data_IF_790221846510
#
_entry.id   IF_790221846510
#
_cell.length_a   1.000
_cell.length_b   1.000
_cell.length_c   1.000
_cell.angle_alpha   90.00
_cell.angle_beta   90.00
_cell.angle_gamma   90.00
#
_symmetry.space_group_name_H-M   'P 1'
#
loop_
_entity.id
_entity.type
_entity.pdbx_description
1 polymer ?
#
# COMPACT_ATOMS: atom_id res chain seq x y z
N UNK A 1 -60.35 -18.23 -22.83
CA UNK A 1 -59.00 -17.86 -24.04
C UNK A 1 -58.24 -18.06 -22.91
N UNK A 2 -57.14 -18.43 -22.49
CA UNK A 2 -55.94 -18.06 -22.15
C UNK A 2 -54.86 -18.12 -22.88
N UNK A 3 -53.88 -17.30 -22.78
CA UNK A 3 -52.63 -17.18 -23.41
C UNK A 3 -51.71 -16.34 -22.41
N UNK A 4 -51.32 -17.83 -21.96
CA UNK A 4 -50.16 -18.00 -21.04
C UNK A 4 -48.84 -17.62 -22.15
N UNK A 5 -47.52 -16.38 -21.72
CA UNK A 5 -46.47 -17.00 -22.06
C UNK A 5 -45.47 -16.64 -20.69
N UNK A 6 -45.06 -17.86 -20.55
CA UNK A 6 -44.32 -18.58 -19.44
C UNK A 6 -42.75 -18.39 -19.77
N UNK A 7 -42.14 -17.35 -18.96
CA UNK A 7 -40.46 -17.19 -19.56
C UNK A 7 -40.05 -17.88 -17.89
N UNK A 8 -39.64 -19.23 -17.86
CA UNK A 8 -38.70 -19.55 -16.30
C UNK A 8 -37.30 -19.19 -16.86
N UNK A 9 -36.49 -18.68 -16.24
CA UNK A 9 -35.42 -17.79 -15.85
C UNK A 9 -35.05 -18.46 -14.51
N UNK A 10 -34.59 -19.48 -14.34
CA UNK A 10 -34.31 -19.85 -12.72
C UNK A 10 -32.79 -19.17 -12.56
N UNK A 11 -32.76 -17.92 -12.09
CA UNK A 11 -31.70 -17.25 -11.29
C UNK A 11 -31.51 -17.08 -10.16
N UNK A 12 -31.25 -18.10 -9.39
CA UNK A 12 -30.87 -17.35 -7.92
C UNK A 12 -29.66 -16.56 -7.28
N UNK A 13 -29.78 -14.86 -8.16
CA UNK A 13 -28.95 -14.11 -7.53
C UNK A 13 -29.80 -12.95 -6.47
N UNK A 14 -29.78 -14.32 -5.37
CA UNK A 14 -30.13 -13.37 -3.84
C UNK A 14 -29.14 -12.57 -3.19
N UNK A 15 -29.41 -10.96 -3.84
CA UNK A 15 -28.57 -9.98 -2.96
C UNK A 15 -29.07 -10.14 -1.39
N UNK A 16 -27.49 -10.80 -0.83
CA UNK A 16 -27.93 -10.09 0.23
C UNK A 16 -27.50 -8.65 1.17
N UNK A 17 -28.52 -8.31 1.50
CA UNK A 17 -27.78 -7.18 2.81
C UNK A 17 -27.12 -7.35 3.18
N UNK A 18 -26.29 -6.23 3.61
CA UNK A 18 -25.25 -6.48 4.81
C UNK A 18 -26.21 -7.04 6.31
N UNK A 19 -26.60 -8.37 6.50
CA UNK A 19 -27.47 -9.05 7.59
C UNK A 19 -27.01 -9.95 7.17
N UNK A 20 -25.92 -10.81 6.62
CA UNK A 20 -25.39 -12.24 7.11
C UNK A 20 -24.47 -12.73 8.27
N UNK A 21 -25.57 -13.38 8.75
CA UNK A 21 -25.31 -14.17 10.64
C UNK A 21 -23.63 -14.56 10.56
N UNK A 22 -23.21 -14.70 9.52
CA UNK A 22 -21.74 -14.87 9.63
C UNK A 22 -20.71 -13.50 9.74
N UNK A 23 -21.29 -12.59 9.98
CA UNK A 23 -20.37 -11.16 10.61
C UNK A 23 -21.50 -10.67 11.57
N UNK A 24 -22.06 -11.17 12.34
CA UNK A 24 -23.06 -10.90 13.78
C UNK A 24 -22.35 -11.14 14.92
N UNK A 25 -21.24 -12.86 14.10
CA UNK A 25 -20.45 -13.10 15.56
C UNK A 25 -19.52 -12.77 15.47
N UNK A 26 -19.28 -11.13 16.11
CA UNK A 26 -17.88 -10.83 16.41
C UNK A 26 -16.51 -11.86 16.90
N UNK A 27 -15.77 -11.68 16.08
CA UNK A 27 -14.89 -13.06 16.34
C UNK A 27 -14.04 -12.60 17.82
N UNK A 28 -14.63 -13.34 18.35
CA UNK A 28 -14.35 -13.80 20.32
C UNK A 28 -12.59 -14.70 20.45
N UNK A 29 -11.38 -13.58 20.20
CA UNK A 29 -10.19 -14.54 20.23
C UNK A 29 -8.89 -13.57 19.65
N UNK A 30 -8.31 -14.00 19.12
CA UNK A 30 -7.10 -13.58 18.32
C UNK A 30 -7.87 -13.05 16.73
N UNK A 31 -7.72 -12.29 16.45
CA UNK A 31 -8.29 -11.94 15.04
C UNK A 31 -6.92 -11.61 13.75
N UNK A 32 -5.66 -11.50 15.02
CA UNK A 32 -4.49 -11.27 13.47
C UNK A 32 -3.96 -10.24 13.97
N UNK A 33 -2.71 -10.34 13.51
CA UNK A 33 -2.01 -8.80 13.96
C UNK A 33 -1.89 -7.59 12.97
N UNK A 34 -1.72 -6.39 13.34
CA UNK A 34 -1.56 -5.53 12.24
C UNK A 34 -0.26 -4.33 12.45
N UNK A 35 0.10 -3.88 11.49
CA UNK A 35 1.40 -2.78 11.97
C UNK A 35 1.25 -1.79 10.92
N UNK A 36 1.38 -0.72 11.36
CA UNK A 36 1.20 0.24 10.48
C UNK A 36 1.32 1.42 11.02
N UNK A 37 2.34 2.27 9.70
CA UNK A 37 2.96 3.84 9.92
C UNK A 37 1.96 4.66 10.51
N UNK A 38 0.77 4.68 10.52
CA UNK A 38 -0.61 5.54 10.44
C UNK A 38 -1.72 4.73 11.64
N UNK A 39 -1.47 4.97 12.65
CA UNK A 39 -2.53 4.56 14.02
C UNK A 39 -3.91 4.20 13.45
N UNK A 40 -4.62 5.25 13.04
CA UNK A 40 -6.12 5.20 12.67
C UNK A 40 -6.03 4.06 11.34
N UNK A 41 -5.35 4.19 10.68
CA UNK A 41 -5.29 2.80 9.61
C UNK A 41 -5.36 1.53 10.13
N UNK A 42 -4.44 1.68 11.08
CA UNK A 42 -4.54 0.60 11.80
C UNK A 42 -5.62 -0.29 12.06
N UNK A 43 -6.61 0.99 12.76
CA UNK A 43 -7.35 0.34 14.19
C UNK A 43 -8.41 0.07 12.72
N UNK A 44 -8.78 1.03 11.52
CA UNK A 44 -9.43 0.33 10.40
C UNK A 44 -9.08 -0.97 10.45
N UNK A 45 -8.37 -1.49 10.03
CA UNK A 45 -7.90 -2.97 9.69
C UNK A 45 -7.96 -3.92 10.34
N UNK A 46 -8.18 -3.34 11.76
CA UNK A 46 -8.27 -4.45 13.36
C UNK A 46 -10.02 -4.68 13.11
N UNK A 47 -10.60 -3.22 12.63
CA UNK A 47 -12.20 -3.31 13.01
C UNK A 47 -12.71 -4.50 11.59
N UNK A 48 -12.06 -4.50 10.78
CA UNK A 48 -12.01 -5.52 9.74
C UNK A 48 -12.27 -6.85 10.11
N UNK A 49 -11.12 -7.10 10.52
CA UNK A 49 -10.62 -8.84 10.90
C UNK A 49 -11.62 -9.08 12.39
N UNK A 50 -12.24 -7.87 13.16
CA UNK A 50 -12.91 -8.37 14.23
C UNK A 50 -14.50 -8.57 13.65
N UNK A 51 -14.53 -7.97 12.20
CA UNK A 51 -15.95 -8.22 11.53
C UNK A 51 -15.84 -9.38 10.57
N UNK A 52 -14.59 -10.05 10.15
CA UNK A 52 -14.72 -11.49 10.41
C UNK A 52 -13.89 -11.50 8.40
N UNK A 53 -13.53 -10.49 7.94
CA UNK A 53 -12.53 -10.03 7.46
C UNK A 53 -11.21 -10.42 7.31
N UNK A 54 -10.54 -11.58 5.72
CA UNK A 54 -9.65 -12.21 6.32
C UNK A 54 -8.24 -10.95 6.16
N UNK A 55 -7.23 -11.23 6.32
CA UNK A 55 -5.96 -10.17 5.93
C UNK A 55 -5.44 -9.69 4.70
N UNK A 56 -6.46 -9.72 3.62
CA UNK A 56 -6.47 -9.16 2.18
C UNK A 56 -7.46 -8.04 2.30
N UNK A 57 -8.95 -8.45 2.80
CA UNK A 57 -10.25 -7.32 3.04
C UNK A 57 -9.35 -6.13 4.11
N UNK A 58 -8.39 -6.36 5.22
CA UNK A 58 -8.00 -5.41 6.11
C UNK A 58 -6.76 -4.70 5.89
N UNK A 59 -6.60 -5.46 4.66
CA UNK A 59 -5.04 -4.74 4.02
C UNK A 59 -5.72 -3.29 2.94
N UNK A 60 -7.03 -4.34 2.71
CA UNK A 60 -7.66 -2.99 1.68
C UNK A 60 -8.02 -2.01 2.23
N UNK A 61 -8.72 -2.28 3.11
CA UNK A 61 -9.30 -1.17 4.12
C UNK A 61 -8.45 -0.05 5.10
N UNK A 62 -6.93 -0.82 4.86
CA UNK A 62 -6.18 -0.09 6.02
C UNK A 62 -5.64 0.92 4.93
N UNK A 63 -5.10 0.30 2.90
CA UNK A 63 -4.83 1.07 2.03
C UNK A 63 -5.84 2.12 1.71
N UNK A 64 -7.08 2.12 2.10
CA UNK A 64 -8.44 2.76 1.73
C UNK A 64 -8.23 4.05 2.69
N UNK A 65 -8.11 3.65 3.98
CA UNK A 65 -8.10 4.41 5.16
C UNK A 65 -6.74 5.27 5.07
N UNK A 66 -5.60 5.03 4.84
CA UNK A 66 -4.40 6.06 4.48
C UNK A 66 -4.85 6.69 3.53
N UNK A 67 -5.47 6.61 2.20
CA UNK A 67 -5.48 8.20 1.35
C UNK A 67 -6.62 9.10 2.59
N UNK A 68 -6.97 8.95 3.32
CA UNK A 68 -7.95 9.89 4.30
C UNK A 68 -7.00 10.21 5.49
N UNK A 69 -6.17 9.40 6.20
CA UNK A 69 -5.72 9.77 7.19
C UNK A 69 -4.01 10.26 7.22
N UNK A 70 -3.06 9.68 6.10
CA UNK A 70 -2.20 10.10 5.55
C UNK A 70 -2.17 11.06 3.87
N UNK A 71 -2.74 11.48 3.79
CA UNK A 71 -2.91 11.86 2.83
C UNK A 71 -1.88 12.73 2.14
N UNK A 72 -0.51 13.12 2.65
CA UNK A 72 0.83 13.46 2.20
C UNK A 72 1.68 12.52 1.64
N UNK A 73 1.58 10.87 1.93
CA UNK A 73 2.33 9.93 1.41
C UNK A 73 1.03 8.13 0.62
N UNK A 74 -0.48 8.72 1.13
CA UNK A 74 -0.85 7.74 0.28
C UNK A 74 -2.10 8.40 -0.06
N UNK A 75 -2.83 8.37 -1.30
CA UNK A 75 -3.91 9.28 -1.45
C UNK A 75 -4.58 8.24 -2.82
N UNK A 76 -5.63 8.57 -3.50
CA UNK A 76 -6.66 7.38 -4.34
C UNK A 76 -5.70 8.38 -5.55
N UNK A 77 -4.98 9.48 -5.58
CA UNK A 77 -4.38 10.03 -6.98
C UNK A 77 -3.11 9.09 -6.88
N UNK A 78 -2.71 8.37 -5.61
CA UNK A 78 -1.41 7.43 -5.72
C UNK A 78 -1.15 5.90 -6.12
N UNK A 79 -0.38 5.65 -5.76
CA UNK A 79 -0.40 3.79 -5.64
C UNK A 79 0.81 3.20 -4.68
N UNK A 80 1.43 2.13 -4.81
CA UNK A 80 1.76 1.40 -4.18
C UNK A 80 2.33 -0.05 -4.91
N UNK A 81 2.63 -0.61 -4.02
CA UNK A 81 2.76 -2.20 -4.32
C UNK A 81 2.30 -3.82 -2.99
N UNK A 82 1.89 -4.56 -2.96
CA UNK A 82 1.97 -5.37 -1.73
C UNK A 82 2.76 -6.45 -2.20
N UNK A 83 2.86 -7.25 -1.48
CA UNK A 83 2.79 -8.82 -1.45
C UNK A 83 1.88 -9.55 -0.25
N UNK A 84 1.32 -10.25 -1.11
CA UNK A 84 0.48 -11.56 -0.53
C UNK A 84 0.55 -13.07 0.11
N UNK A 85 0.61 -13.69 0.33
CA UNK A 85 0.48 -14.82 0.69
C UNK A 85 -0.87 -15.38 1.88
N UNK A 86 -0.98 -16.57 1.34
CA UNK A 86 -2.45 -18.05 1.43
C UNK A 86 -1.88 -19.23 1.91
N UNK A 87 -2.24 -19.61 3.20
CA UNK A 87 -1.67 -20.34 3.33
C UNK A 87 -2.19 -22.15 2.05
N UNK A 88 -1.23 -22.85 2.23
CA UNK A 88 -1.18 -23.38 0.36
C UNK A 88 -1.14 -22.58 -0.95
N UNK A 89 -1.28 -21.63 -0.85
CA UNK A 89 -1.32 -21.07 -2.26
C UNK A 89 0.44 -20.42 -2.72
N UNK A 90 0.87 -20.34 -3.97
CA UNK A 90 2.17 -19.38 -4.11
C UNK A 90 1.88 -17.81 -3.87
N UNK A 91 2.89 -17.10 -3.35
CA UNK A 91 2.75 -16.02 -2.79
C UNK A 91 2.61 -15.05 -3.98
N UNK A 92 1.72 -13.65 -3.76
CA UNK A 92 1.97 -13.19 -5.30
C UNK A 92 2.29 -11.48 -4.79
N UNK A 93 3.07 -10.72 -5.84
CA UNK A 93 2.99 -9.56 -5.61
C UNK A 93 1.65 -8.69 -6.32
N UNK A 94 0.89 -8.13 -5.98
CA UNK A 94 0.13 -7.08 -6.24
C UNK A 94 0.56 -5.64 -6.91
N UNK A 95 1.24 -5.09 -8.40
CA UNK A 95 1.89 -4.27 -8.65
C UNK A 95 0.72 -2.53 -8.95
N UNK A 96 0.97 -2.06 -8.60
CA UNK A 96 -0.39 -0.46 -8.86
C UNK A 96 0.50 0.69 -8.72
N UNK A 97 1.42 0.86 -9.12
CA UNK A 97 2.43 2.13 -8.97
C UNK A 97 1.69 3.20 -9.41
N UNK A 98 2.10 4.57 -9.65
CA UNK A 98 1.37 5.31 -10.02
C UNK A 98 1.93 5.23 -11.31
N UNK A 99 1.54 5.63 -12.76
CA UNK A 99 2.14 5.32 -13.77
C UNK A 99 2.32 6.75 -14.49
N UNK A 100 3.27 7.11 -15.60
CA UNK A 100 3.16 8.29 -16.53
C UNK A 100 1.83 8.07 -17.22
N UNK A 101 1.13 9.25 -17.35
CA UNK A 101 0.23 9.73 -18.59
C UNK A 101 1.02 9.82 -19.72
N UNK A 102 0.72 10.03 -20.74
CA UNK A 102 0.71 10.25 -22.31
C UNK A 102 1.40 11.81 -22.00
N UNK A 103 1.52 12.39 -21.34
CA UNK A 103 1.56 14.03 -21.49
C UNK A 103 1.44 14.27 -22.63
N UNK A 104 0.36 15.52 -22.66
CA UNK A 104 1.09 16.34 -23.66
C UNK A 104 1.30 17.54 -23.77
N UNK A 105 2.79 17.36 -24.44
CA UNK A 105 3.70 17.83 -24.37
C UNK A 105 3.44 19.70 -24.98
N UNK A 106 4.13 20.20 -24.19
CA UNK A 106 3.75 21.93 -23.79
C UNK A 106 3.01 22.28 -22.83
N UNK A 107 2.45 21.89 -22.05
CA UNK A 107 1.28 22.65 -21.26
C UNK A 107 1.14 22.16 -19.65
N UNK A 108 2.38 21.60 -19.56
CA UNK A 108 2.35 20.70 -17.94
C UNK A 108 3.21 21.55 -17.01
N UNK A 109 2.62 21.96 -15.76
CA UNK A 109 4.07 22.79 -15.24
C UNK A 109 4.21 21.89 -13.71
N UNK A 110 3.06 20.69 -13.51
CA UNK A 110 3.24 19.70 -12.39
C UNK A 110 2.87 18.08 -12.80
N UNK A 111 3.41 17.99 -13.72
CA UNK A 111 2.91 16.12 -14.16
C UNK A 111 2.23 15.25 -13.43
N UNK A 112 1.55 14.61 -13.37
CA UNK A 112 0.14 13.95 -12.56
C UNK A 112 0.87 12.19 -12.97
N UNK A 113 0.89 11.58 -12.21
CA UNK A 113 0.52 10.01 -12.41
C UNK A 113 -1.03 9.98 -12.28
N UNK A 114 -1.41 8.95 -13.42
CA UNK A 114 -2.35 7.71 -13.42
C UNK A 114 -2.43 7.04 -12.08
N UNK A 115 -3.65 7.84 -11.21
CA UNK A 115 -4.21 6.96 -10.14
C UNK A 115 -4.65 5.30 -10.11
N UNK A 116 -3.46 4.43 -9.18
CA UNK A 116 -3.65 3.37 -9.07
C UNK A 116 -3.72 2.60 -8.03
N UNK A 117 -4.11 3.52 -7.13
CA UNK A 117 -4.54 2.73 -5.65
C UNK A 117 -5.78 1.97 -5.47
N UNK A 118 -7.25 2.82 -6.33
CA UNK A 118 -8.08 2.35 -5.80
C UNK A 118 -8.30 0.95 -6.58
N UNK A 119 -7.94 1.09 -7.99
CA UNK A 119 -7.38 -0.69 -8.51
C UNK A 119 -6.92 -1.04 -7.79
N UNK A 120 -5.56 -1.03 -8.18
CA UNK A 120 -4.72 -1.93 -6.98
C UNK A 120 -5.37 -2.70 -5.61
N UNK A 121 -5.86 -1.85 -4.81
CA UNK A 121 -6.52 -1.75 -3.58
C UNK A 121 -7.44 -3.03 -3.79
N UNK A 122 -8.28 -3.10 -4.96
CA UNK A 122 -9.27 -3.95 -5.47
C UNK A 122 -8.93 -5.05 -6.43
N UNK A 123 -8.12 -5.25 -6.93
CA UNK A 123 -7.55 -6.68 -7.64
C UNK A 123 -6.93 -7.23 -6.08
N UNK A 124 -5.96 -6.89 -5.18
CA UNK A 124 -5.57 -7.28 -3.62
C UNK A 124 -7.20 -8.35 -3.04
N UNK A 125 -7.88 -7.01 -2.86
CA UNK A 125 -9.06 -8.00 -2.39
C UNK A 125 -9.94 -8.69 -3.47
N UNK A 126 -10.11 -8.38 -4.47
CA UNK A 126 -10.93 -9.27 -5.19
C UNK A 126 -10.12 -11.26 -6.08
N UNK A 127 -8.48 -10.83 -5.75
CA UNK A 127 -8.45 -11.92 -5.92
C UNK A 127 -8.11 -12.69 -4.30
N UNK A 128 -7.93 -12.18 -3.28
CA UNK A 128 -7.74 -12.54 -1.77
C UNK A 128 -8.87 -12.54 -0.95
N UNK A 129 -9.28 -11.37 -0.90
CA UNK A 129 -10.68 -10.73 -0.14
C UNK A 129 -12.32 -11.88 0.27
N UNK A 130 -12.99 -11.32 0.91
CA UNK A 130 -13.86 -11.83 1.36
C UNK A 130 -15.28 -11.53 1.68
N UNK A 131 -14.73 -10.32 1.62
CA UNK A 131 -15.70 -8.93 2.04
C UNK A 131 -16.11 -8.19 1.12
N UNK A 132 -17.44 -7.84 1.46
CA UNK A 132 -18.09 -6.44 -0.38
C UNK A 132 -17.00 -5.78 -0.05
N UNK A 133 -16.49 -5.44 -1.60
CA UNK A 133 -15.87 -4.01 -1.24
C UNK A 133 -16.41 -2.58 -0.92
N UNK A 134 -17.74 -2.74 -1.19
CA UNK A 134 -18.55 -1.37 -0.65
C UNK A 134 -18.66 -1.42 0.56
N UNK A 135 -18.61 -2.22 1.68
CA UNK A 135 -18.41 -2.22 2.67
C UNK A 135 -17.01 -1.43 3.65
N UNK A 136 -15.82 -1.81 2.78
CA UNK A 136 -14.77 -1.08 2.71
C UNK A 136 -14.46 0.29 2.28
N UNK A 137 -15.07 0.42 1.15
CA UNK A 137 -15.27 1.99 0.65
C UNK A 137 -16.35 2.64 1.91
N UNK A 138 -17.22 2.24 1.75
CA UNK A 138 -18.50 2.67 3.06
C UNK A 138 -17.71 2.66 4.57
N UNK A 139 -17.05 1.94 4.85
CA UNK A 139 -15.84 2.96 5.78
C UNK A 139 -15.44 4.17 5.64
N UNK A 140 -14.04 4.12 4.37
CA UNK A 140 -13.43 4.83 4.20
C UNK A 140 -14.40 6.18 4.12
N UNK A 141 -15.96 6.13 3.22
CA UNK A 141 -16.40 7.63 3.14
C UNK A 141 -16.99 7.96 4.81
N UNK A 142 -17.53 7.09 5.69
CA UNK A 142 -17.26 7.90 7.03
C UNK A 142 -16.44 8.28 7.86
N UNK A 143 -15.04 7.80 7.53
CA UNK A 143 -13.66 8.43 7.88
C UNK A 143 -13.23 9.84 7.21
N UNK A 144 -13.34 9.72 6.03
CA UNK A 144 -13.32 11.32 5.44
C UNK A 144 -14.56 12.33 5.73
N UNK A 145 -15.66 12.01 5.84
CA UNK A 145 -17.22 12.63 6.04
C UNK A 145 -17.08 13.39 8.12
N UNK A 146 -17.03 12.12 8.63
CA UNK A 146 -16.78 12.47 10.19
C UNK A 146 -15.65 13.45 10.70
N UNK A 147 -14.54 13.04 9.95
CA UNK A 147 -13.20 14.05 10.02
C UNK A 147 -12.47 12.38 10.94
N UNK A 148 -10.95 13.16 10.72
CA UNK A 148 -10.06 12.17 11.10
C UNK A 148 -8.90 13.25 12.33
N UNK A 149 -8.40 12.34 13.55
CA UNK A 149 -7.38 13.24 14.38
C UNK A 149 -5.43 13.30 13.41
N UNK A 150 -5.72 14.01 13.08
CA UNK A 150 -4.22 14.85 12.48
C UNK A 150 -3.04 13.91 13.30
N UNK A 151 -2.63 12.82 12.74
CA UNK A 151 -1.58 12.47 13.65
C UNK A 151 -0.14 13.55 13.24
N UNK A 152 1.00 12.78 14.43
CA UNK A 152 1.74 13.33 14.35
C UNK A 152 3.39 13.38 13.32
N UNK A 153 2.94 11.86 12.52
CA UNK A 153 3.88 11.59 11.37
C UNK A 153 2.99 13.04 10.03
N UNK A 154 1.43 12.64 9.88
CA UNK A 154 0.80 14.05 8.81
C UNK A 154 1.16 15.26 9.28
N UNK A 155 1.15 15.81 10.42
CA UNK A 155 1.25 16.77 11.37
C UNK A 155 2.96 17.32 10.44
N UNK A 156 3.82 16.55 11.23
CA UNK A 156 5.23 16.62 10.43
C UNK A 156 5.20 17.05 8.96
N UNK A 157 4.99 16.03 8.19
CA UNK A 157 4.92 16.21 6.84
C UNK A 157 4.34 17.51 6.03
N UNK A 158 3.23 17.84 6.69
CA UNK A 158 2.70 19.33 6.50
C UNK A 158 3.67 20.38 6.92
N UNK A 159 4.20 20.35 7.94
CA UNK A 159 5.12 21.89 8.53
C UNK A 159 6.40 20.96 7.61
N UNK A 160 7.01 19.82 7.08
CA UNK A 160 8.25 20.14 6.20
C UNK A 160 7.87 21.28 4.75
N UNK A 161 6.38 21.17 3.93
CA UNK A 161 6.28 21.08 3.07
C UNK A 161 5.14 22.54 2.64
N UNK A 162 4.15 23.58 4.17
CA UNK A 162 3.16 24.06 3.91
C UNK A 162 3.52 25.21 3.17
N UNK A 163 4.98 25.67 2.97
CA UNK A 163 5.02 26.91 2.29
C UNK A 163 4.66 27.01 0.60
N UNK A 164 5.44 26.05 -0.06
CA UNK A 164 5.00 25.33 -1.48
C UNK A 164 3.76 24.94 -1.45
N UNK A 165 3.34 24.23 -0.68
CA UNK A 165 2.15 23.25 -0.86
C UNK A 165 0.72 24.66 -0.77
N UNK A 166 0.80 25.20 -0.38
CA UNK A 166 -0.06 26.37 0.14
C UNK A 166 -0.34 27.65 -0.98
N UNK A 167 0.73 27.44 -1.89
CA UNK A 167 0.04 27.96 -3.35
C UNK A 167 -0.92 27.29 -4.14
N UNK A 168 -1.21 26.02 -3.83
CA UNK A 168 -2.58 25.80 -4.32
C UNK A 168 -3.62 26.20 -3.05
N UNK A 169 -4.80 26.80 -3.82
CA UNK A 169 -5.63 27.33 -2.40
C UNK A 169 -6.59 26.09 -2.15
N UNK A 170 -6.62 25.13 -2.82
CA UNK A 170 -7.33 23.89 -2.26
C UNK A 170 -6.72 23.39 -1.61
N UNK A 171 -5.56 22.86 -1.65
CA UNK A 171 -4.48 22.17 -0.90
C UNK A 171 -4.30 23.11 0.56
N UNK A 172 -4.48 24.88 0.37
CA UNK A 172 -4.45 25.36 1.71
C UNK A 172 -5.74 25.68 2.40
N UNK A 173 -6.76 25.78 2.00
CA UNK A 173 -8.20 25.56 2.16
C UNK A 173 -8.54 24.04 3.21
N UNK A 174 -7.46 23.13 2.58
CA UNK A 174 -8.09 21.48 3.39
C UNK A 174 -7.12 21.73 4.43
N UNK A 175 -6.02 21.65 4.27
CA UNK A 175 -4.80 21.12 5.34
C UNK A 175 -4.86 22.62 6.47
N UNK A 176 -5.84 23.54 6.46
CA UNK A 176 -5.65 24.94 7.34
C UNK A 176 -6.77 24.82 8.34
N UNK A 177 -6.56 24.71 9.91
CA UNK A 177 -7.51 25.62 10.53
C UNK A 177 -8.51 27.04 10.08
N UNK A 178 -9.43 26.56 10.79
CA UNK A 178 -10.42 28.45 10.50
C UNK A 178 -9.84 29.34 10.57
N UNK A 179 -8.23 29.46 11.48
CA UNK A 179 -7.80 30.78 11.75
C UNK A 179 -6.85 30.90 10.37
N UNK A 180 -6.55 29.86 10.04
CA UNK A 180 -5.44 29.87 8.75
C UNK A 180 -4.11 29.47 9.20
N UNK A 181 -3.99 28.72 10.25
CA UNK A 181 -2.92 28.25 10.89
C UNK A 181 -3.23 26.84 10.03
N UNK A 182 -2.02 26.25 9.95
CA UNK A 182 -2.07 25.11 9.19
C UNK A 182 -2.38 23.80 10.51
N UNK A 183 -2.95 22.78 9.99
CA UNK A 183 -3.25 21.99 10.95
C UNK A 183 -1.81 20.89 11.69
N UNK A 184 -2.04 20.69 13.07
CA UNK A 184 -1.26 20.31 14.13
C UNK A 184 -1.25 19.00 14.41
N UNK A 185 -0.78 17.94 15.40
CA UNK A 185 -1.28 16.93 15.31
C UNK A 185 -1.90 17.32 16.23
N UNK A 186 -3.07 16.12 16.63
CA UNK A 186 -4.41 15.83 17.22
C UNK A 186 -5.65 17.69 16.68
N UNK A 187 -5.77 17.68 16.02
CA UNK A 187 -6.24 18.89 14.60
C UNK A 187 -7.16 17.96 14.09
N UNK A 188 -8.27 18.23 14.29
CA UNK A 188 -9.42 17.46 13.35
C UNK A 188 -8.96 17.92 11.53
N UNK A 189 -8.81 16.88 10.86
CA UNK A 189 -9.32 16.88 9.25
C UNK A 189 -10.20 16.03 9.26
N UNK A 190 -11.22 17.32 7.98
CA UNK A 190 -12.64 16.89 7.94
C UNK A 190 -12.36 17.05 6.25
N UNK A 191 -12.88 16.18 5.41
CA UNK A 191 -12.31 16.07 3.64
C UNK A 191 -13.97 15.17 3.46
N UNK A 192 -14.97 16.55 2.87
CA UNK A 192 -16.36 16.40 2.69
C UNK A 192 -16.15 16.01 1.39
N UNK A 193 -15.07 16.48 0.59
CA UNK A 193 -15.10 16.18 -0.82
C UNK A 193 -14.56 14.54 -1.10
N UNK A 194 -13.82 14.08 -0.45
CA UNK A 194 -13.28 12.90 -0.47
C UNK A 194 -14.48 12.34 -0.17
N UNK A 195 -15.22 12.16 0.86
CA UNK A 195 -16.48 11.87 1.32
C UNK A 195 -17.27 11.50 0.42
N UNK A 196 -17.49 12.44 -0.87
CA UNK A 196 -18.88 12.62 -2.18
C UNK A 196 -17.87 11.57 -2.95
N UNK A 197 -16.63 11.44 -3.11
CA UNK A 197 -15.67 10.51 -3.70
C UNK A 197 -15.92 8.95 -3.17
N UNK A 198 -16.37 8.87 -2.58
CA UNK A 198 -15.95 7.13 -1.33
C UNK A 198 -17.70 6.85 -2.04
N UNK A 199 -18.49 8.10 -1.60
CA UNK A 199 -20.19 7.55 -1.84
C UNK A 199 -20.27 7.08 -3.67
N UNK A 200 -19.27 7.59 -4.23
CA UNK A 200 -19.80 7.36 -5.63
C UNK A 200 -19.39 5.92 -5.57
N UNK A 201 -17.90 5.84 -5.57
CA UNK A 201 -16.89 4.75 -5.71
C UNK A 201 -18.03 3.34 -5.01
N UNK A 202 -18.69 3.59 -3.92
CA UNK A 202 -19.60 2.86 -3.25
C UNK A 202 -21.20 2.50 -4.24
N UNK A 203 -21.19 3.22 -4.65
CA UNK A 203 -22.77 3.37 -5.76
C UNK A 203 -22.23 3.04 -7.20
N UNK A 204 -21.28 3.74 -7.69
CA UNK A 204 -21.01 3.20 -9.18
C UNK A 204 -19.88 2.85 -9.60
N UNK A 205 -19.28 2.00 -8.59
CA UNK A 205 -18.37 1.40 -8.46
C UNK A 205 -16.27 1.87 -8.87
N UNK A 206 -15.38 0.93 -8.48
CA UNK A 206 -14.22 1.79 -8.51
C UNK A 206 -13.97 1.74 -9.87
N UNK A 207 -14.55 1.46 -11.44
CA UNK A 207 -14.36 1.91 -12.76
C UNK A 207 -14.39 2.74 -13.23
N UNK A 208 -15.42 3.55 -11.95
CA UNK A 208 -16.08 4.94 -12.59
C UNK A 208 -15.18 6.07 -12.63
N UNK A 209 -13.93 6.00 -11.20
CA UNK A 209 -12.58 6.71 -11.47
C UNK A 209 -11.92 6.76 -12.80
N UNK A 210 -12.52 5.47 -13.66
CA UNK A 210 -11.30 5.42 -14.38
C UNK A 210 -11.72 5.49 -15.66
N UNK A 211 -13.38 4.82 -16.14
CA UNK A 211 -14.41 4.86 -17.38
C UNK A 211 -15.38 5.89 -17.16
N UNK A 212 -16.07 6.59 -15.90
CA UNK A 212 -17.08 6.58 -15.59
C UNK A 212 -17.24 8.85 -15.37
N UNK A 213 -18.13 9.23 -14.81
CA UNK A 213 -18.12 10.43 -14.93
C UNK A 213 -17.10 11.16 -13.55
N UNK A 214 -16.82 10.42 -12.47
CA UNK A 214 -15.53 10.69 -11.71
C UNK A 214 -14.15 10.71 -12.57
N UNK A 215 -14.13 9.70 -13.31
CA UNK A 215 -12.75 9.85 -14.73
C UNK A 215 -12.34 11.10 -15.05
N UNK A 216 -13.71 12.02 -16.09
CA UNK A 216 -13.99 12.72 -16.41
C UNK A 216 -13.62 14.20 -15.77
N UNK A 217 -14.30 13.75 -14.22
CA UNK A 217 -14.07 15.25 -13.53
C UNK A 217 -12.79 15.34 -13.05
N UNK A 218 -11.88 14.44 -12.47
CA UNK A 218 -10.36 13.75 -12.18
C UNK A 218 -9.30 14.67 -13.24
N UNK A 219 -9.79 13.82 -14.87
CA UNK A 219 -9.02 14.77 -15.71
C UNK A 219 -8.63 15.81 -16.03
N UNK A 220 -10.72 16.23 -15.68
CA UNK A 220 -10.52 18.11 -16.06
C UNK A 220 -10.13 18.67 -14.69
N UNK A 221 -10.03 18.02 -13.54
CA UNK A 221 -9.22 18.69 -12.68
C UNK A 221 -7.95 19.01 -12.55
N UNK A 222 -7.33 17.67 -13.42
CA UNK A 222 -5.93 17.10 -13.44
C UNK A 222 -4.89 17.95 -14.44
N UNK A 223 -6.10 18.51 -15.72
CA UNK A 223 -5.75 19.50 -16.62
C UNK A 223 -5.34 20.66 -16.24
N UNK A 224 -6.58 21.44 -15.50
CA UNK A 224 -6.49 22.74 -14.76
C UNK A 224 -5.41 22.94 -13.77
N UNK A 225 -5.06 21.79 -13.17
CA UNK A 225 -3.83 22.13 -12.41
C UNK A 225 -2.65 21.25 -12.78
N UNK A 226 -2.05 21.41 -14.27
CA UNK A 226 -0.75 21.56 -14.90
C UNK A 226 -0.32 19.52 -14.96
N UNK A 227 -1.55 18.77 -14.32
CA UNK A 227 -1.18 17.85 -14.48
C UNK A 227 -1.01 16.64 -15.71
N UNK A 228 -1.85 16.99 -17.12
CA UNK A 228 -1.37 16.27 -18.26
C UNK A 228 -2.32 15.32 -18.57
N UNK A 229 -3.26 14.40 -17.90
CA UNK A 229 -3.64 13.22 -17.92
C UNK A 229 -4.95 13.38 -18.66
N UNK A 230 -5.07 12.28 -19.07
CA UNK A 230 -5.98 11.92 -20.69
C UNK A 230 -7.00 11.01 -20.14
N UNK A 231 -8.20 10.74 -21.02
CA UNK A 231 -9.06 9.73 -21.12
C UNK A 231 -8.58 8.15 -21.62
N UNK A 232 -7.44 8.37 -22.52
CA UNK A 232 -6.51 6.96 -22.57
C UNK A 232 -5.93 6.64 -21.48
N UNK A 233 -5.19 7.36 -21.17
CA UNK A 233 -4.20 7.29 -20.04
C UNK A 233 -4.90 6.24 -18.84
N UNK A 234 -5.99 6.48 -18.49
CA UNK A 234 -7.07 5.91 -17.52
C UNK A 234 -7.47 4.83 -17.27
N UNK A 235 -7.75 4.63 -19.33
CA UNK A 235 -8.48 3.01 -19.68
C UNK A 235 -7.51 2.46 -19.84
N UNK A 236 -6.36 2.45 -20.24
CA UNK A 236 -5.19 1.39 -20.15
C UNK A 236 -3.81 1.29 -19.17
N UNK A 237 -3.81 1.93 -18.73
CA UNK A 237 -3.32 1.74 -17.04
C UNK A 237 -3.70 0.78 -15.67
N UNK A 238 -3.16 -0.82 -16.52
CA UNK A 238 -3.74 -1.54 -15.11
C UNK A 238 -2.88 -2.07 -14.14
N UNK A 239 -3.29 -2.57 -12.82
CA UNK A 239 -2.87 -3.10 -11.88
C UNK A 239 -2.58 -4.27 -12.40
N UNK A 240 -1.00 -5.18 -12.04
CA UNK A 240 -0.87 -6.46 -12.38
C UNK A 240 -0.33 -7.63 -11.32
N UNK A 241 -0.90 -8.57 -11.02
CA UNK A 241 -0.89 -9.43 -9.81
C UNK A 241 0.14 -10.39 -10.83
N UNK A 242 1.50 -10.57 -10.06
CA UNK A 242 2.35 -11.03 -10.48
C UNK A 242 2.95 -12.37 -9.40
N UNK A 243 4.03 -13.31 -10.23
CA UNK A 243 4.82 -14.16 -8.68
C UNK A 243 5.49 -12.90 -8.01
N UNK A 244 5.73 -13.44 -6.54
CA UNK A 244 6.34 -12.85 -6.10
C UNK A 244 7.67 -13.45 -5.30
N UNK A 245 9.33 -12.15 -5.70
CA UNK A 245 10.14 -12.85 -6.28
C UNK A 245 10.63 -13.67 -4.36
N UNK A 246 11.44 -14.66 -4.38
CA UNK A 246 11.66 -15.77 -3.65
C UNK A 246 13.29 -15.91 -2.78
N UNK A 247 13.49 -16.40 -1.70
CA UNK A 247 14.76 -17.25 -1.34
C UNK A 247 14.43 -17.90 -0.41
N UNK A 248 15.16 -19.17 -0.46
CA UNK A 248 15.12 -19.91 0.41
C UNK A 248 15.82 -19.55 1.80
N UNK A 249 15.56 -19.74 2.97
CA UNK A 249 16.36 -19.42 3.73
C UNK A 249 17.21 -20.92 4.46
N UNK A 250 17.92 -20.50 5.17
CA UNK A 250 18.53 -21.58 6.12
C UNK A 250 17.75 -22.75 6.82
N UNK A 251 16.99 -22.25 7.28
CA UNK A 251 16.16 -23.15 8.34
C UNK A 251 15.04 -23.57 7.35
N UNK A 252 15.17 -23.97 5.92
CA UNK A 252 13.81 -24.43 5.20
C UNK A 252 12.37 -23.42 4.86
N UNK A 253 12.83 -22.02 5.49
CA UNK A 253 11.83 -20.83 5.31
C UNK A 253 12.12 -20.50 4.17
N UNK A 254 11.17 -19.60 3.75
CA UNK A 254 11.05 -18.78 2.39
C UNK A 254 10.61 -17.68 2.14
N UNK A 255 11.09 -16.69 1.96
CA UNK A 255 11.24 -15.30 2.18
C UNK A 255 10.61 -15.03 0.67
N UNK A 256 9.72 -14.19 0.78
CA UNK A 256 8.95 -13.70 -0.33
C UNK A 256 9.28 -12.26 -0.48
N UNK A 257 9.24 -12.09 -1.25
CA UNK A 257 9.71 -10.37 -1.90
C UNK A 257 8.67 -9.90 -2.90
N UNK A 258 8.37 -8.13 -2.54
CA UNK A 258 7.53 -7.96 -4.22
C UNK A 258 8.60 -7.50 -4.96
N UNK A 259 7.77 -8.00 -6.46
CA UNK A 259 8.78 -7.56 -7.32
C UNK A 259 8.76 -6.49 -8.28
N UNK A 260 9.97 -6.42 -9.24
CA UNK A 260 9.92 -5.02 -9.76
C UNK A 260 8.51 -5.19 -10.48
N UNK A 261 7.74 -3.82 -11.32
CA UNK A 261 8.59 -2.69 -10.71
C UNK A 261 8.92 -2.53 -9.34
N UNK A 262 8.36 -2.55 -8.38
CA UNK A 262 8.51 -2.16 -7.12
C UNK A 262 9.26 -3.18 -6.83
N UNK A 263 10.37 -2.51 -7.05
CA UNK A 263 11.91 -3.16 -6.46
C UNK A 263 13.06 -3.12 -5.28
N UNK A 264 12.34 -2.68 -4.23
CA UNK A 264 12.88 -2.35 -2.88
C UNK A 264 12.87 -4.03 -2.30
N UNK A 265 12.09 -4.62 -2.96
CA UNK A 265 12.11 -6.27 -2.62
C UNK A 265 13.11 -6.67 -3.24
N UNK A 266 13.66 -6.53 -3.91
CA UNK A 266 14.83 -6.78 -4.58
C UNK A 266 15.97 -6.44 -4.17
N UNK A 267 15.89 -4.83 -4.05
CA UNK A 267 17.32 -4.75 -3.15
C UNK A 267 17.08 -4.84 -1.97
N UNK A 268 16.20 -5.34 -1.00
CA UNK A 268 16.34 -6.17 0.33
C UNK A 268 16.79 -7.46 0.19
N UNK A 269 16.14 -8.02 -0.42
CA UNK A 269 16.66 -9.72 -1.13
C UNK A 269 18.64 -9.34 -1.26
N UNK A 270 18.61 -8.48 -1.75
CA UNK A 270 19.91 -8.79 -2.06
C UNK A 270 20.96 -8.26 -1.05
N UNK A 271 20.70 -7.36 -0.66
CA UNK A 271 21.27 -6.75 0.83
C UNK A 271 21.09 -8.10 2.43
N UNK A 272 20.45 -8.93 2.13
CA UNK A 272 20.01 -9.81 3.26
C UNK A 272 21.28 -10.79 2.57
N UNK A 273 20.94 -11.56 1.35
CA UNK A 273 21.83 -12.40 0.76
C UNK A 273 23.16 -12.21 0.86
N UNK A 274 23.43 -10.94 0.87
CA UNK A 274 24.74 -10.39 0.60
C UNK A 274 25.68 -10.43 1.76
N UNK A 275 25.15 -9.97 2.79
CA UNK A 275 25.21 -10.00 4.57
C UNK A 275 26.33 -8.44 4.50
N UNK A 276 26.30 -8.20 3.46
CA UNK A 276 27.61 -6.96 3.22
C UNK A 276 26.80 -5.72 4.13
N UNK A 277 27.52 -4.36 3.48
CA UNK A 277 26.65 -3.12 4.26
C UNK A 277 25.01 -3.12 3.27
N UNK A 278 24.06 -3.32 4.01
CA UNK A 278 22.87 -3.30 3.46
C UNK A 278 22.46 -1.74 2.57
N UNK A 279 22.89 -0.81 2.90
CA UNK A 279 22.57 0.21 2.42
C UNK A 279 23.11 0.65 1.14
N UNK A 280 24.20 0.01 0.93
CA UNK A 280 25.17 0.35 0.17
C UNK A 280 24.67 -0.93 -1.05
N UNK A 281 24.47 -2.15 -0.35
CA UNK A 281 23.80 -3.04 -1.45
C UNK A 281 22.60 -2.80 -1.94
N UNK A 282 21.87 -2.47 -1.05
CA UNK A 282 20.52 -2.53 -1.66
C UNK A 282 19.80 -1.45 -2.30
N UNK A 283 20.90 -0.66 -2.30
CA UNK A 283 20.80 0.72 -3.18
C UNK A 283 21.88 0.54 -4.92
N UNK A 284 22.61 -0.14 -4.43
CA UNK A 284 23.45 -0.46 -5.38
C UNK A 284 22.82 -1.17 -6.20
N UNK A 285 21.99 -2.15 -5.93
CA UNK A 285 21.52 -3.13 -6.78
C UNK A 285 20.23 -2.55 -7.40
N UNK A 286 19.44 -2.34 -7.00
CA UNK A 286 18.43 -1.04 -7.20
C UNK A 286 18.79 -0.20 -8.26
N UNK A 287 19.88 0.50 -7.87
CA UNK A 287 20.46 1.46 -9.34
C UNK A 287 20.90 0.85 -10.28
N UNK A 288 21.75 -0.25 -10.26
CA UNK A 288 22.13 -1.37 -11.56
C UNK A 288 20.91 -1.47 -11.93
N UNK A 289 19.84 -2.53 -11.27
CA UNK A 289 18.31 -3.15 -12.18
C UNK A 289 17.79 -1.92 -13.00
N UNK A 290 17.86 -0.42 -12.15
CA UNK A 290 16.80 0.54 -12.93
C UNK A 290 17.83 0.75 -14.09
N UNK A 291 19.29 0.75 -14.17
CA UNK A 291 19.85 1.00 -15.56
C UNK A 291 19.85 0.35 -16.50
N UNK A 292 19.49 -0.93 -16.21
CA UNK A 292 19.75 -2.03 -17.18
C UNK A 292 17.75 -2.56 -17.23
N UNK A 293 17.23 -2.38 -17.20
CA UNK A 293 15.62 -3.00 -16.58
C UNK A 293 14.93 -1.29 -16.81
N UNK A 294 15.00 -0.35 -17.87
CA UNK A 294 13.84 0.34 -17.87
C UNK A 294 12.55 -0.24 -17.47
N UNK A 295 11.74 0.75 -16.82
CA UNK A 295 10.40 0.37 -16.32
C UNK A 295 9.13 0.74 -17.51
N UNK A 296 8.40 -0.41 -18.15
CA UNK A 296 7.34 -0.89 -18.90
C UNK A 296 6.27 -0.67 -17.99
N UNK A 297 4.87 -0.52 -17.97
CA UNK A 297 3.82 -0.30 -16.82
C UNK A 297 3.08 -1.69 -17.84
N UNK A 298 3.14 -2.70 -18.78
CA UNK A 298 2.61 -3.99 -19.42
C UNK A 298 2.87 -4.88 -18.39
N UNK A 299 2.14 -6.00 -19.00
CA UNK A 299 1.63 -6.76 -17.97
C UNK A 299 3.41 -7.69 -18.47
N UNK A 300 2.83 -7.62 -19.79
CA UNK A 300 4.29 -8.72 -19.98
C UNK A 300 5.91 -8.42 -19.67
N UNK A 301 5.82 -7.16 -19.63
CA UNK A 301 7.57 -6.93 -18.93
C UNK A 301 7.22 -6.72 -17.71
N UNK A 302 6.54 -6.48 -17.03
CA UNK A 302 6.75 -6.71 -16.04
C UNK A 302 6.82 -8.43 -15.46
N UNK A 303 6.31 -9.26 -15.84
CA UNK A 303 5.91 -10.40 -15.80
C UNK A 303 7.55 -11.13 -16.08
N UNK A 304 8.64 -10.50 -17.47
CA UNK A 304 9.67 -10.81 -17.71
C UNK A 304 10.79 -9.92 -17.19
N UNK A 305 10.35 -9.17 -16.23
CA UNK A 305 11.30 -8.48 -15.45
C UNK A 305 11.20 -9.01 -13.86
N UNK A 306 10.26 -9.66 -13.72
CA UNK A 306 9.67 -10.60 -12.25
C UNK A 306 11.36 -11.85 -12.58
N UNK A 307 11.17 -12.62 -13.68
CA UNK A 307 11.57 -13.93 -14.04
C UNK A 307 13.17 -13.17 -14.17
N UNK A 308 13.78 -12.14 -14.62
CA UNK A 308 15.15 -11.83 -14.63
C UNK A 308 15.71 -11.37 -13.04
N UNK A 309 15.01 -10.62 -12.49
CA UNK A 309 14.80 -10.05 -11.32
C UNK A 309 15.23 -11.13 -10.13
N UNK A 310 14.14 -12.61 -10.15
CA UNK A 310 14.49 -13.80 -9.73
C UNK A 310 15.75 -14.36 -10.03
N UNK A 311 16.32 -14.42 -11.02
CA UNK A 311 17.81 -15.08 -11.94
C UNK A 311 18.86 -13.97 -11.02
N UNK A 312 18.25 -12.88 -10.75
CA UNK A 312 19.47 -12.15 -10.43
C UNK A 312 19.69 -11.96 -9.05
N UNK A 313 18.81 -12.39 -8.20
CA UNK A 313 18.85 -12.78 -7.10
C UNK A 313 19.38 -13.98 -6.89
N UNK A 314 19.09 -15.14 -7.44
CA UNK A 314 19.63 -16.45 -7.36
C UNK A 314 21.02 -16.15 -7.53
N UNK A 315 21.70 -15.42 -8.61
CA UNK A 315 22.88 -15.46 -8.52
C UNK A 315 23.71 -14.72 -7.74
N UNK A 316 23.14 -13.88 -6.70
CA UNK A 316 23.60 -13.52 -5.47
C UNK A 316 24.77 -12.21 -5.48
N UNK A 317 24.42 -11.63 -6.78
CA UNK A 317 25.32 -10.52 -7.31
C UNK A 317 24.84 -9.21 -7.07
N UNK A 318 25.28 -8.48 -6.08
CA UNK A 318 25.16 -7.17 -6.21
C UNK A 318 25.59 -6.27 -7.10
N UNK A 319 24.82 -5.01 -7.57
CA UNK A 319 24.82 -3.90 -7.85
C UNK A 319 25.92 -2.86 -7.50
N UNK A 320 26.29 -2.02 -8.40
CA UNK A 320 26.87 -1.15 -8.12
C UNK A 320 25.68 -0.16 -8.06
N UNK A 321 26.60 1.35 -7.44
CA UNK A 321 26.26 2.65 -7.84
C UNK A 321 24.80 3.21 -6.45
N UNK A 322 24.35 4.56 -6.65
CA UNK A 322 23.70 5.08 -5.65
C UNK A 322 22.27 5.44 -6.48
N UNK A 323 21.23 5.43 -5.38
CA UNK A 323 20.00 5.86 -5.75
C UNK A 323 19.77 7.69 -6.06
N UNK A 324 19.82 8.56 -6.18
CA UNK A 324 19.29 9.67 -6.07
C UNK A 324 18.33 9.74 -5.00
N UNK A 325 18.18 10.95 -4.33
CA UNK A 325 16.91 11.64 -3.27
C UNK A 325 16.03 10.65 -3.68
N UNK A 326 15.33 9.66 -2.78
CA UNK A 326 13.88 9.00 -2.98
C UNK A 326 12.86 9.89 -2.22
N UNK A 327 11.43 9.65 -3.08
CA UNK A 327 9.87 10.44 -2.15
C UNK A 327 9.72 9.42 -1.21
N UNK A 328 8.78 10.32 -0.53
CA UNK A 328 8.15 9.87 0.83
C UNK A 328 7.16 8.23 0.54
N UNK A 329 7.54 7.54 1.39
CA UNK A 329 6.37 6.34 1.15
C UNK A 329 6.06 5.85 2.37
N UNK A 330 4.71 5.28 2.88
CA UNK A 330 4.37 4.78 3.97
C UNK A 330 4.08 2.79 3.30
N UNK A 331 4.25 2.15 4.94
CA UNK A 331 4.42 0.62 4.78
C UNK A 331 3.18 0.24 5.32
N UNK A 332 2.37 -0.74 5.55
CA UNK A 332 2.15 -1.81 6.73
C UNK A 332 2.08 -3.12 6.25
N UNK A 333 1.76 -3.76 7.19
CA UNK A 333 1.67 -5.39 7.09
C UNK A 333 0.50 -5.66 7.70
N UNK A 334 -0.55 -6.88 7.80
CA UNK A 334 -1.40 -7.55 8.36
C UNK A 334 -1.52 -8.72 7.64
N UNK A 335 -1.97 -9.27 9.17
CA UNK A 335 -1.86 -10.84 9.19
C UNK A 335 -3.41 -11.49 9.51
N UNK A 336 -3.96 -12.07 9.48
CA UNK A 336 -5.05 -13.14 10.23
C UNK A 336 -4.74 -14.00 10.93
N UNK A 337 -6.13 -14.54 11.57
CA UNK A 337 -5.78 -15.72 12.47
C UNK A 337 -5.47 -16.89 11.77
N UNK A 338 -5.92 -17.09 10.61
CA UNK A 338 -5.94 -18.46 9.39
C UNK A 338 -4.23 -18.36 8.84
N UNK A 339 -3.26 -17.32 8.86
CA UNK A 339 -2.44 -17.16 8.64
C UNK A 339 -2.18 -16.34 7.25
N UNK A 340 -3.38 -15.65 6.59
CA UNK A 340 -3.05 -15.07 5.43
C UNK A 340 -2.34 -13.81 5.69
N UNK A 341 -1.39 -13.72 5.10
CA UNK A 341 -0.41 -11.78 5.22
C UNK A 341 -0.44 -11.36 4.13
N UNK A 342 -0.79 -9.89 4.03
CA UNK A 342 -0.23 -9.05 3.23
C UNK A 342 0.84 -8.01 3.89
N UNK A 343 1.76 -7.73 3.11
CA UNK A 343 2.70 -7.00 3.17
C UNK A 343 2.74 -5.43 2.17
N UNK A 344 2.72 -4.51 2.39
CA UNK A 344 2.54 -3.18 1.94
C UNK A 344 3.06 -2.00 1.60
N UNK A 345 3.74 -1.29 0.27
CA UNK A 345 4.50 -0.02 1.04
C UNK A 345 3.62 0.55 -0.27
N UNK A 346 2.80 1.94 0.00
CA UNK A 346 2.18 2.54 -0.81
C UNK A 346 2.75 4.42 -1.04
N UNK A 347 2.63 5.13 -2.06
CA UNK A 347 3.26 6.56 -2.70
C UNK A 347 2.93 6.98 -3.51
N UNK A 348 2.53 8.44 -3.64
CA UNK A 348 2.38 9.63 -4.32
C UNK A 348 3.71 9.90 -4.63
N UNK A 349 4.82 8.83 -4.76
CA UNK A 349 6.35 9.60 -6.10
C UNK A 349 6.73 10.73 -5.33
N UNK A 350 6.00 11.44 -4.24
CA UNK A 350 6.90 12.73 -3.74
C UNK A 350 5.85 13.06 -2.65
N UNK A 351 5.95 13.49 -1.56
CA UNK A 351 5.28 14.37 -0.59
C UNK A 351 4.41 15.04 -0.93
N UNK A 352 2.96 14.52 -0.91
CA UNK A 352 2.50 15.35 -1.73
C UNK A 352 1.87 15.26 -3.03
N UNK A 353 2.69 14.55 -3.57
CA UNK A 353 2.71 14.35 -4.87
C UNK A 353 3.22 15.40 -5.88
N UNK A 354 1.92 15.80 -6.62
CA UNK A 354 2.11 17.04 -6.98
C UNK A 354 1.97 18.42 -6.18
N UNK A 355 1.51 18.79 -5.29
CA UNK A 355 0.82 19.26 -3.96
C UNK A 355 -0.41 20.06 -4.68
N UNK A 356 -0.95 19.24 -5.71
CA UNK A 356 -2.48 20.00 -6.06
C UNK A 356 -3.83 18.82 -5.92
N UNK A 357 -4.69 19.19 -5.79
CA UNK A 357 -5.59 18.56 -6.25
C UNK A 357 -6.49 18.53 -7.55
N UNK A 358 -7.01 17.27 -8.01
CA UNK A 358 -7.54 17.02 -9.39
C UNK A 358 -9.12 17.47 -8.87
N UNK A 359 -9.13 19.09 -9.29
CA UNK A 359 -10.61 19.69 -9.51
C UNK A 359 -10.98 20.21 -7.97
N UNK A 360 -12.17 19.57 -7.94
CA UNK A 360 -12.87 19.27 -6.85
C UNK A 360 -13.41 18.16 -6.16
N UNK A 361 -12.20 17.25 -6.69
CA UNK A 361 -12.52 16.29 -5.70
C UNK A 361 -11.94 15.69 -4.60
N UNK A 362 -11.09 16.70 -4.11
CA UNK A 362 -10.54 16.68 -3.01
C UNK A 362 -9.63 15.22 -2.92
N UNK A 363 -9.12 14.87 -4.02
CA UNK A 363 -8.20 13.69 -4.61
C UNK A 363 -6.54 14.75 -4.51
N UNK A 364 -5.84 14.18 -4.18
CA UNK A 364 -4.42 14.93 -4.07
C UNK A 364 -3.82 14.14 -5.15
N UNK A 365 -3.13 14.09 -6.10
CA UNK A 365 -2.55 14.30 -7.23
C UNK A 365 -0.85 13.16 -6.82
N UNK A 366 -0.83 12.30 -7.69
CA UNK A 366 0.30 11.90 -7.18
C UNK A 366 1.63 12.43 -8.52
N UNK A 367 2.93 12.64 -8.12
CA UNK A 367 4.01 13.07 -9.17
C UNK A 367 3.99 11.90 -10.29
N UNK A 368 4.14 12.42 -11.19
CA UNK A 368 4.55 11.36 -12.46
C UNK A 368 5.89 11.11 -12.21
N UNK A 369 6.10 9.71 -12.51
CA UNK A 369 7.26 9.08 -12.65
C UNK A 369 8.61 9.27 -13.98
N UNK A 370 8.09 10.05 -14.47
CA UNK A 370 8.96 11.06 -15.60
C UNK A 370 9.27 12.24 -14.95
N UNK A 371 8.78 12.75 -14.05
CA UNK A 371 9.44 13.87 -12.84
C UNK A 371 9.76 13.51 -11.73
N UNK A 372 9.46 12.53 -11.15
CA UNK A 372 9.93 12.04 -9.74
C UNK A 372 10.64 10.59 -10.07
N UNK A 373 11.66 10.32 -9.20
CA UNK A 373 11.93 9.01 -9.52
C UNK A 373 11.58 8.07 -8.10
N UNK A 374 11.20 6.92 -8.51
CA UNK A 374 9.78 5.86 -8.13
C UNK A 374 11.05 5.76 -6.49
N UNK A 375 9.98 5.35 -5.50
CA UNK A 375 10.33 5.13 -4.28
C UNK A 375 10.94 3.59 -3.99
N UNK A 376 11.78 3.41 -3.08
CA UNK A 376 11.52 1.46 -2.59
C UNK A 376 10.77 1.20 -2.20
N UNK A 377 9.87 0.62 -2.90
CA UNK A 377 8.98 0.01 -2.18
C UNK A 377 9.01 -1.35 -1.40
N UNK A 378 9.25 -1.48 -0.32
CA UNK A 378 9.78 -2.96 0.47
C UNK A 378 8.73 -3.61 1.48
N UNK A 379 8.56 -4.46 0.42
CA UNK A 379 7.37 -5.33 1.35
C UNK A 379 7.73 -7.24 1.38
N UNK A 380 7.95 -8.09 2.06
CA UNK A 380 8.30 -9.09 2.44
C UNK A 380 7.14 -10.37 3.27
N UNK A 381 7.07 -11.35 3.06
CA UNK A 381 6.81 -12.14 4.01
C UNK A 381 7.75 -13.17 3.89
N UNK A 382 8.09 -14.20 5.52
CA UNK A 382 8.54 -15.01 5.41
C UNK A 382 7.48 -16.29 5.79
N UNK A 383 8.01 -17.44 4.84
CA UNK A 383 7.20 -18.75 5.62
C UNK A 383 7.51 -20.02 6.22
N UNK A 384 7.38 -20.87 6.38
CA UNK A 384 7.66 -22.02 6.65
C UNK A 384 6.18 -23.47 6.75
N UNK A 385 7.00 -24.18 5.82
CA UNK A 385 6.21 -25.43 5.26
C UNK A 385 4.60 -25.22 5.32
N UNK A 386 4.18 -24.12 4.41
CA UNK A 386 3.12 -23.74 4.31
C UNK A 386 2.34 -22.44 5.48
N UNK A 387 3.39 -22.53 6.60
CA UNK A 387 3.14 -21.64 7.32
C UNK A 387 3.42 -20.26 7.42
N UNK A 388 2.29 -19.38 7.95
CA UNK A 388 3.15 -17.83 7.86
C UNK A 388 3.98 -18.06 9.35
N UNK A 389 5.24 -16.66 9.08
CA UNK A 389 6.40 -16.75 9.89
C UNK A 389 6.60 -15.12 10.11
N UNK A 390 6.43 -14.87 9.15
CA UNK A 390 6.52 -12.65 9.42
C UNK A 390 6.21 -12.30 8.57
N UNK A 391 6.17 -10.81 8.48
CA UNK A 391 5.79 -10.14 7.80
C UNK A 391 6.27 -8.74 7.77
N UNK A 392 7.15 -8.01 6.71
CA UNK A 392 7.96 -6.93 6.96
C UNK A 392 7.24 -5.86 6.08
N UNK A 393 7.01 -4.65 5.94
CA UNK A 393 7.01 -3.70 5.12
C UNK A 393 7.78 -2.45 5.78
N UNK A 394 8.47 -2.19 5.01
CA UNK A 394 9.74 -0.89 5.00
C UNK A 394 9.39 0.46 4.09
N UNK A 395 9.46 1.67 4.87
CA UNK A 395 9.84 2.65 4.24
C UNK A 395 10.88 3.86 4.45
N UNK A 396 10.84 5.17 4.40
CA UNK A 396 12.28 6.01 4.60
C UNK A 396 13.27 6.09 3.53
N UNK A 397 12.64 6.36 2.07
CA UNK A 397 13.33 7.00 0.46
C UNK A 397 14.53 5.59 0.51
N UNK A 398 15.92 6.50 0.54
CA UNK A 398 16.99 5.27 0.24
C UNK A 398 17.18 4.77 1.40
N UNK A 399 16.56 4.50 2.58
CA UNK A 399 16.95 3.81 3.55
C UNK A 399 15.89 1.88 3.47
N UNK A 400 14.87 2.40 2.57
CA UNK A 400 13.66 1.13 3.36
C UNK A 400 14.16 0.25 2.88
N UNK A 401 14.73 -0.10 1.51
CA UNK A 401 15.62 -1.88 1.91
C UNK A 401 16.19 -2.45 1.92
N UNK A 402 17.44 -1.11 3.04
CA UNK A 402 18.31 -1.65 3.94
C UNK A 402 17.26 -2.23 5.03
N UNK A 403 16.76 -1.14 5.58
CA UNK A 403 15.39 -1.25 6.58
C UNK A 403 14.58 -2.42 6.99
N UNK A 404 14.56 -2.94 5.76
CA UNK A 404 13.65 -4.50 5.78
C UNK A 404 14.53 -5.45 5.80
N UNK A 405 15.88 -5.14 5.01
CA UNK A 405 16.99 -6.67 5.34
C UNK A 405 17.63 -6.25 6.55
N UNK A 406 17.73 -5.44 7.43
CA UNK A 406 18.18 -5.22 9.22
C UNK A 406 16.91 -5.86 9.56
N UNK A 407 15.62 -5.47 9.46
CA UNK A 407 14.72 -6.17 10.30
C UNK A 407 14.69 -7.60 9.89
N UNK A 408 14.75 -8.41 9.02
CA UNK A 408 14.61 -9.73 8.23
C UNK A 408 16.00 -10.65 8.93
N UNK A 409 17.46 -10.20 9.40
CA UNK A 409 18.17 -10.36 9.96
C UNK A 409 17.99 -10.41 11.45
N UNK A 410 17.24 -9.29 12.17
CA UNK A 410 17.19 -9.42 13.61
C UNK A 410 16.10 -10.48 13.68
N UNK A 411 15.28 -10.55 12.96
CA UNK A 411 13.84 -11.52 13.12
C UNK A 411 14.63 -12.67 13.22
N UNK A 412 15.46 -13.44 12.08
CA UNK A 412 16.48 -14.83 11.67
C UNK A 412 17.18 -15.19 12.74
N UNK A 413 17.86 -13.63 13.54
CA UNK A 413 18.83 -14.45 14.29
C UNK A 413 18.38 -14.43 16.04
N UNK A 414 17.05 -13.79 15.89
CA UNK A 414 16.47 -13.67 17.65
C UNK A 414 16.27 -14.94 18.25
N UNK A 415 16.86 -15.86 17.86
CA UNK A 415 16.77 -17.30 18.53
C UNK A 415 15.62 -17.73 19.13
N UNK A 416 15.15 -18.70 19.79
CA UNK A 416 13.97 -19.48 20.40
C UNK A 416 13.62 -18.23 21.21
N UNK A 417 14.50 -17.28 21.63
CA UNK A 417 13.52 -16.70 23.28
C UNK A 417 13.81 -15.04 23.00
N UNK A 418 12.61 -14.63 22.78
CA UNK A 418 12.32 -13.05 23.36
C UNK A 418 11.70 -12.49 22.24
N UNK A 419 10.84 -11.55 22.84
CA UNK A 419 10.57 -10.18 21.91
C UNK A 419 11.15 -9.57 21.77
N UNK A 420 11.34 -9.60 20.60
CA UNK A 420 12.90 -8.55 19.46
C UNK A 420 12.01 -7.84 19.25
N UNK A 421 11.92 -6.55 20.03
CA UNK A 421 11.96 -5.31 19.78
C UNK A 421 12.64 -4.56 18.72
N UNK A 422 13.88 -5.15 18.30
CA UNK A 422 15.25 -4.79 17.54
C UNK A 422 14.93 -5.39 16.07
N UNK A 423 13.39 -6.21 15.52
CA UNK A 423 12.70 -6.30 14.34
C UNK A 423 12.50 -5.34 13.91
N UNK A 424 11.93 -4.12 14.45
CA UNK A 424 11.30 -3.03 14.09
C UNK A 424 12.72 -1.70 14.39
N UNK A 425 13.70 -1.57 14.82
CA UNK A 425 14.27 -1.19 15.09
C UNK A 425 15.98 -1.00 14.16
N UNK A 426 15.68 -0.83 12.69
CA UNK A 426 16.84 -0.96 11.84
C UNK A 426 17.96 0.50 11.94
N UNK A 427 18.99 -0.30 11.91
CA UNK A 427 20.31 1.33 12.21
C UNK A 427 20.30 1.54 10.94
N UNK A 428 19.14 2.13 10.41
CA UNK A 428 19.19 2.77 9.52
C UNK A 428 18.37 4.79 9.88
N UNK A 429 19.11 5.48 8.93
CA UNK A 429 18.72 6.88 9.40
C UNK A 429 17.40 7.43 9.69
N UNK A 430 16.70 6.75 7.88
CA UNK A 430 15.47 7.14 7.87
C UNK A 430 14.58 6.11 7.51
N UNK A 431 15.17 5.11 7.42
CA UNK A 431 14.33 3.90 7.35
C UNK A 431 13.52 3.09 8.24
N UNK A 432 12.02 2.67 8.47
CA UNK A 432 11.13 2.65 9.17
C UNK A 432 10.69 1.43 9.02
N UNK A 433 10.32 0.24 9.56
CA UNK A 433 10.04 -1.05 9.78
C UNK A 433 8.42 -1.21 10.51
N UNK A 434 7.30 -1.54 9.57
CA UNK A 434 6.34 -2.40 10.59
C UNK A 434 6.28 -4.15 10.05
N UNK A 435 6.73 -4.68 11.37
CA UNK A 435 6.59 -5.97 11.36
C UNK A 435 5.48 -6.82 12.02
N UNK A 436 5.28 -8.18 11.66
CA UNK A 436 4.65 -9.09 12.53
C UNK A 436 5.00 -9.87 12.36
N UNK A 437 5.68 -10.44 13.39
CA UNK A 437 6.05 -12.36 13.71
C UNK A 437 5.33 -12.88 14.58
N UNK A 438 5.20 -14.34 14.04
CA UNK A 438 4.93 -15.57 15.20
C UNK A 438 5.79 -16.80 15.04
N UNK A 439 6.06 -16.54 16.34
CA UNK A 439 7.71 -17.55 16.18
C UNK A 439 7.07 -19.11 16.35
N UNK A 440 5.73 -19.70 16.43
CA UNK A 440 4.92 -20.95 15.58
C UNK A 440 4.56 -20.89 15.16
N UNK A 441 4.55 -20.02 14.24
CA UNK A 441 4.10 -20.03 12.88
C UNK A 441 2.23 -19.93 12.73
N UNK A 442 1.60 -19.27 11.83
CA UNK A 442 -0.46 -19.50 11.42
C UNK A 442 -0.65 -20.29 10.49
N UNK A 443 -1.20 -20.66 10.59
CA UNK A 443 -2.01 -21.07 11.46
C UNK A 443 -1.64 -21.83 12.64
N UNK A 444 -1.58 -21.95 14.05
CA UNK A 444 -1.15 -22.50 14.93
C UNK A 444 -1.26 -21.61 16.35
N UNK A 445 -0.51 -21.27 17.09
CA UNK A 445 -0.15 -20.50 18.39
C UNK A 445 -0.34 -19.23 18.48
N UNK A 446 -1.22 -18.76 18.36
CA UNK A 446 -1.48 -17.14 18.27
C UNK A 446 -1.25 -16.71 19.20
N UNK A 447 -0.94 -16.91 20.71
CA UNK A 447 -0.41 -16.28 21.93
C UNK A 447 1.19 -15.76 21.84
N UNK A 448 1.64 -16.33 20.62
CA UNK A 448 3.00 -16.36 20.23
C UNK A 448 3.05 -15.19 19.02
N UNK A 449 2.21 -14.51 18.49
CA UNK A 449 1.95 -13.67 17.45
C UNK A 449 1.94 -12.23 18.02
N UNK A 450 2.74 -11.65 17.37
CA UNK A 450 3.38 -9.81 18.00
C UNK A 450 3.76 -8.75 16.75
N UNK A 451 2.83 -8.03 16.58
CA UNK A 451 3.54 -6.91 15.59
C UNK A 451 4.21 -5.81 16.34
N UNK A 452 5.28 -5.12 15.53
CA UNK A 452 6.21 -4.34 15.94
C UNK A 452 6.37 -2.82 15.03
N UNK A 453 6.22 -1.70 15.36
CA UNK A 453 6.39 -0.87 14.44
C UNK A 453 7.68 0.49 15.33
N UNK A 454 8.23 0.66 14.24
CA UNK A 454 9.73 1.51 14.55
C UNK A 454 9.50 3.22 15.71
N UNK A 455 10.08 2.54 16.63
CA UNK A 455 9.74 3.76 18.05
C UNK A 455 10.42 5.17 17.16
N UNK A 456 10.83 4.88 16.35
CA UNK A 456 11.40 6.46 15.66
C UNK A 456 10.37 6.93 14.84
N UNK A 457 8.71 5.94 14.68
CA UNK A 457 7.76 6.78 13.72
C UNK A 457 6.88 6.66 14.42
N UNK A 458 5.98 6.88 14.10
CA UNK A 458 4.29 7.50 15.22
C UNK A 458 3.48 6.42 14.49
N UNK A 459 3.62 5.10 14.09
CA UNK A 459 2.70 3.89 14.17
C UNK A 459 2.19 3.33 14.97
N UNK A 460 1.56 2.11 14.27
CA UNK A 460 1.02 0.98 15.46
C UNK A 460 0.65 0.21 15.60
N UNK A 461 1.15 -0.72 16.36
CA UNK A 461 1.05 -2.25 16.25
C UNK A 461 0.35 -2.86 17.34
N UNK A 462 -0.87 -3.98 16.93
CA UNK A 462 -2.00 -4.13 17.39
C UNK A 462 -1.38 -6.09 17.33
N UNK A 463 -1.20 -6.63 18.33
CA UNK A 463 -1.13 -8.19 18.20
C UNK A 463 -2.18 -9.02 19.19
N UNK A 464 -2.96 -8.29 19.78
CA UNK A 464 -3.96 -9.52 20.44
C UNK A 464 -5.36 -8.02 20.80
N UNK A 465 -6.14 -9.18 21.64
CA UNK A 465 -7.32 -8.72 21.19
C UNK A 465 -7.55 -7.35 21.33
#
# INVERSE_FOLDING_TARGET
MAFSVTACGDGKTGHQSLKNKAMQDRITGYVGSISADEPQAAMIARDVLIRGGNAADAATALGFALTVTLPSRASLGGGGACVAYRPGKPAESFLFLPQPGAATQGKTDRPAAIPMMARGLYLLQASNGKADINDILQVTSNLAGNGVTVSDIFASDLAAVQGPLFQDPAMQRLFTRRDGATLQSGDTLIQPRLKIIYDRLTTAGISDLYVGSLAHSYILGAQAAGGGLNGADFRNALPVAAPALSISLPNKETLYLVSPPADGGLGMGMAWKTQGNALTTSQGTVAKWRANNPTKFDKQDILAQEEKAQSLLNNGQAGNGTLPSLPASTSFTVVDRDGEAVSCALTMNNLFGTGRIAGTTGIVMAASPNSAPQPLLTAAIVTYKNRFLAAIGASGQNDAAAAGAEALSNLLNSGKNKENSAIAHPNTSQGRVNAVYCQDGLPGDTDKCRAYTDPQGAGLALSKR
#
